data_IF_513626384804
#
_entry.id   IF_513626384804
#
_cell.length_a   1.000
_cell.length_b   1.000
_cell.length_c   1.000
_cell.angle_alpha   90.00
_cell.angle_beta   90.00
_cell.angle_gamma   90.00
#
_symmetry.space_group_name_H-M   'P 1'
#
loop_
_entity.id
_entity.type
_entity.pdbx_description
1 polymer ?
#
# COMPACT_ATOMS: atom_id res chain seq x y z
N UNK A 1 -7.23 4.57 -14.67
CA UNK A 1 -6.32 4.88 -13.76
C UNK A 1 -6.27 6.29 -14.16
N UNK A 2 -6.12 7.20 -13.62
CA UNK A 2 -6.14 8.80 -12.78
C UNK A 2 -4.63 9.44 -13.08
N UNK A 3 -3.50 8.85 -12.62
CA UNK A 3 -2.30 9.66 -12.74
C UNK A 3 -1.38 8.49 -12.57
N UNK A 4 -0.21 8.64 -13.35
CA UNK A 4 0.70 7.45 -13.06
C UNK A 4 2.10 8.55 -12.30
N UNK A 5 2.87 8.36 -11.49
CA UNK A 5 3.73 9.01 -10.75
C UNK A 5 5.12 8.45 -10.53
N UNK A 6 6.27 8.88 -11.22
CA UNK A 6 7.38 8.58 -11.32
C UNK A 6 8.24 9.23 -10.15
N UNK A 7 8.71 8.22 -9.04
CA UNK A 7 10.05 8.63 -8.35
C UNK A 7 10.71 7.93 -7.93
N UNK A 8 12.53 8.39 -7.35
CA UNK A 8 13.23 7.99 -7.79
C UNK A 8 13.40 6.23 -6.75
N UNK A 9 12.68 5.82 -6.12
CA UNK A 9 12.51 4.59 -5.81
C UNK A 9 11.31 3.84 -6.26
N UNK A 10 10.78 4.15 -6.64
CA UNK A 10 9.10 4.01 -7.14
C UNK A 10 8.33 4.40 -8.32
N UNK A 11 7.46 3.86 -8.59
CA UNK A 11 6.47 4.36 -9.65
C UNK A 11 4.62 3.80 -8.92
N UNK A 12 4.27 5.21 -8.72
CA UNK A 12 2.47 4.96 -7.80
C UNK A 12 1.88 5.04 -9.28
N UNK A 13 0.76 4.34 -9.82
CA UNK A 13 -0.45 4.58 -10.23
C UNK A 13 -1.37 4.35 -9.73
N UNK A 14 -2.38 5.76 -9.33
CA UNK A 14 -3.33 6.41 -8.84
C UNK A 14 -4.34 5.95 -9.54
N UNK A 15 -5.40 5.33 -8.96
CA UNK A 15 -6.85 4.82 -9.39
C UNK A 15 -8.27 6.09 -8.01
N UNK A 16 -9.11 5.27 -8.64
CA UNK A 16 -10.44 6.46 -7.77
C UNK A 16 -10.14 6.23 -6.36
N UNK A 17 -10.13 5.03 -6.03
CA UNK A 17 -10.28 5.00 -4.90
C UNK A 17 -8.73 3.66 -4.31
N UNK A 18 -7.76 3.57 -4.78
CA UNK A 18 -6.28 2.95 -4.31
C UNK A 18 -5.72 3.68 -5.60
N UNK A 19 -4.11 2.67 -4.73
CA UNK A 19 -2.67 3.16 -5.28
C UNK A 19 -2.18 2.04 -5.40
N UNK A 20 -2.21 1.39 -6.54
CA UNK A 20 -0.53 0.70 -6.95
C UNK A 20 0.82 0.95 -6.63
N UNK A 21 1.96 0.37 -5.79
CA UNK A 21 3.09 0.67 -6.27
C UNK A 21 3.97 -0.24 -6.53
N UNK A 22 4.30 0.24 -7.18
CA UNK A 22 6.24 -0.62 -7.67
C UNK A 22 7.05 -0.32 -7.06
N UNK A 23 7.71 -1.21 -6.51
CA UNK A 23 9.28 -0.37 -6.16
C UNK A 23 10.59 -0.59 -6.97
N UNK A 24 11.29 0.08 -7.34
CA UNK A 24 12.39 0.05 -7.96
C UNK A 24 13.01 -1.16 -7.44
N UNK A 25 14.19 -1.76 -8.22
CA UNK A 25 14.97 -3.27 -7.71
C UNK A 25 16.00 -2.62 -7.02
N UNK A 26 16.52 -3.21 -6.12
CA UNK A 26 17.39 -2.79 -5.30
C UNK A 26 17.58 -1.41 -3.96
N UNK A 27 15.95 -0.94 -4.38
CA UNK A 27 15.54 -0.23 -3.20
C UNK A 27 15.45 -0.59 -1.68
N UNK A 28 15.89 0.15 -0.99
CA UNK A 28 14.81 0.10 0.42
C UNK A 28 14.42 1.18 0.71
N UNK A 29 12.79 0.54 0.76
CA UNK A 29 11.78 1.66 1.41
C UNK A 29 11.74 1.84 3.14
N UNK A 30 12.02 2.98 3.16
CA UNK A 30 12.16 3.18 4.71
C UNK A 30 11.18 4.64 5.07
N UNK A 31 11.10 4.73 5.97
CA UNK A 31 10.16 5.90 7.25
C UNK A 31 10.27 7.34 5.58
N UNK A 32 11.55 7.61 5.33
CA UNK A 32 11.43 8.95 5.04
C UNK A 32 10.70 9.19 3.32
N UNK A 33 10.53 7.90 3.13
CA UNK A 33 9.31 7.40 1.28
C UNK A 33 8.05 7.41 2.09
N UNK A 34 7.69 7.23 3.17
CA UNK A 34 6.55 7.66 3.58
C UNK A 34 5.87 8.79 3.69
N UNK A 35 6.42 9.60 3.46
CA UNK A 35 6.47 11.55 3.00
C UNK A 35 6.05 11.32 1.24
N UNK A 36 6.21 10.85 0.84
CA UNK A 36 5.41 10.66 -0.65
C UNK A 36 4.08 10.02 -0.56
N UNK A 37 4.12 9.02 0.58
CA UNK A 37 2.61 8.30 -0.06
C UNK A 37 1.24 9.59 1.32
N UNK A 38 2.33 10.04 1.77
CA UNK A 38 1.04 11.33 2.76
C UNK A 38 0.73 12.30 1.77
N UNK A 39 1.84 12.84 0.88
CA UNK A 39 1.53 13.81 -0.20
C UNK A 39 0.13 13.22 -1.04
N UNK A 40 0.74 11.73 -1.40
CA UNK A 40 -0.36 11.28 -2.46
C UNK A 40 -1.49 11.30 -1.46
N UNK A 41 -2.15 10.96 -0.19
CA UNK A 41 -3.43 10.70 0.58
C UNK A 41 -3.83 12.13 0.53
N UNK A 42 -3.49 13.07 0.74
CA UNK A 42 -3.71 14.42 0.93
C UNK A 42 -4.27 14.87 -0.81
N UNK A 43 -3.69 14.24 -1.72
CA UNK A 43 -3.58 15.32 -2.96
C UNK A 43 -4.84 14.27 -3.40
N UNK A 44 -5.25 13.00 -3.60
CA UNK A 44 -5.60 12.70 -4.22
C UNK A 44 -7.18 12.04 -3.71
N UNK A 45 -6.91 11.41 -2.25
CA UNK A 45 -7.46 10.81 -1.46
C UNK A 45 -8.19 12.04 -0.23
N UNK A 46 -8.40 13.22 -0.07
CA UNK A 46 -8.31 13.87 0.76
C UNK A 46 -9.77 13.75 1.02
N UNK A 47 -10.23 13.25 2.26
CA UNK A 47 -11.64 13.18 2.73
C UNK A 47 -12.40 12.16 2.75
N UNK A 48 -11.54 11.38 2.32
CA UNK A 48 -12.02 9.78 1.42
C UNK A 48 -11.30 8.39 1.53
N UNK A 49 -11.73 7.45 1.88
CA UNK A 49 -11.18 5.87 2.13
C UNK A 49 -10.50 5.99 0.88
N UNK A 50 -9.14 5.02 1.14
CA UNK A 50 -8.66 4.69 -0.09
C UNK A 50 -7.61 3.57 0.23
N UNK A 51 -7.12 2.38 -0.49
CA UNK A 51 -6.34 1.23 -0.61
C UNK A 51 -5.34 1.52 -1.34
N UNK A 52 -3.58 0.76 -0.51
CA UNK A 52 -2.93 0.75 -0.68
C UNK A 52 -2.03 -0.52 -1.41
N UNK A 53 -1.86 -0.75 -2.88
CA UNK A 53 -1.19 -2.00 -3.09
C UNK A 53 -0.09 -2.18 -3.19
N UNK A 54 0.86 -2.98 -2.72
CA UNK A 54 2.26 -2.81 -3.02
C UNK A 54 2.35 -3.99 -4.14
N UNK A 55 3.13 -3.88 -5.06
CA UNK A 55 2.85 -5.49 -6.34
C UNK A 55 4.98 -5.44 -6.42
N UNK A 56 4.98 -6.37 -5.89
CA UNK A 56 6.32 -6.58 -5.08
C UNK A 56 6.76 -7.78 -6.76
N UNK A 57 7.20 -7.23 -7.87
CA UNK A 57 7.54 -7.59 -9.30
C UNK A 57 9.51 -7.49 -8.78
N UNK A 58 9.47 -6.39 -7.91
CA UNK A 58 10.94 -6.48 -8.18
C UNK A 58 11.44 -7.47 -6.68
N UNK A 59 12.81 -7.68 -6.26
CA UNK A 59 13.63 -7.45 -4.81
C UNK A 59 14.29 -6.44 -4.74
N UNK A 60 13.60 -5.89 -3.08
CA UNK A 60 13.58 -4.55 -2.77
C UNK A 60 13.64 -4.70 -0.92
N UNK A 61 14.75 -3.74 -0.40
CA UNK A 61 14.29 -4.29 1.26
C UNK A 61 13.29 -3.10 1.94
N UNK A 62 12.72 -3.61 2.79
CA UNK A 62 11.58 -2.44 3.53
C UNK A 62 11.91 -2.44 5.27
N UNK A 63 12.44 -1.41 5.10
CA UNK A 63 12.26 -1.19 7.04
C UNK A 63 10.96 -0.81 7.72
N UNK A 64 10.80 -2.23 8.47
CA UNK A 64 9.77 -2.08 9.68
C UNK A 64 9.10 -0.90 9.67
N UNK A 65 9.76 -0.04 10.01
CA UNK A 65 9.16 1.18 10.86
C UNK A 65 8.38 2.02 9.88
N UNK A 66 8.32 1.93 8.57
CA UNK A 66 7.25 2.30 7.51
C UNK A 66 6.22 2.11 7.81
N UNK A 67 5.66 0.78 8.14
CA UNK A 67 4.34 0.11 8.89
C UNK A 67 3.56 1.53 9.82
N UNK A 68 5.01 1.66 10.74
CA UNK A 68 4.36 2.75 12.13
C UNK A 68 3.80 4.01 11.41
N UNK A 69 4.43 4.30 10.29
CA UNK A 69 4.12 5.61 9.43
C UNK A 69 3.18 5.88 8.41
N UNK A 70 2.88 4.86 7.79
CA UNK A 70 1.87 4.04 7.15
C UNK A 70 0.25 4.08 7.79
N UNK A 71 0.20 3.65 8.99
CA UNK A 71 -0.99 3.08 9.76
C UNK A 71 -1.23 4.66 10.38
N UNK A 72 -0.36 5.80 10.48
CA UNK A 72 -0.74 6.90 10.88
C UNK A 72 -1.58 7.66 9.85
N UNK A 73 -1.43 7.07 8.75
CA UNK A 73 -2.80 7.86 7.47
C UNK A 73 -4.14 7.22 7.41
N UNK A 74 -4.58 8.07 8.33
CA UNK A 74 -6.33 7.81 8.91
C UNK A 74 -7.03 7.16 7.84
N UNK A 75 -7.07 8.02 6.26
CA UNK A 75 -8.08 7.86 5.48
C UNK A 75 -8.27 6.43 4.43
N UNK A 76 -6.44 5.69 5.32
CA UNK A 76 -6.02 4.27 4.34
C UNK A 76 -6.68 2.95 5.33
N UNK A 77 -7.48 2.38 4.41
CA UNK A 77 -8.43 1.93 4.71
C UNK A 77 -7.88 0.24 4.55
N UNK A 78 -7.28 0.50 3.68
CA UNK A 78 -6.83 -1.65 3.73
C UNK A 78 -5.30 -0.81 2.68
N UNK A 79 -4.83 -2.41 3.27
CA UNK A 79 -3.20 -2.45 3.17
C UNK A 79 -2.81 -3.89 2.51
N UNK A 80 -2.50 -3.96 0.94
CA UNK A 80 -2.32 -5.25 -0.18
C UNK A 80 -1.25 -5.44 -0.04
N UNK A 81 -0.48 -6.57 -0.09
CA UNK A 81 0.81 -6.89 -0.13
C UNK A 81 0.71 -8.07 -1.99
N UNK A 82 1.09 -7.59 -2.94
CA UNK A 82 1.48 -8.70 -4.37
C UNK A 82 2.48 -9.18 -4.61
N UNK A 83 2.91 -10.22 -4.15
CA UNK A 83 4.04 -11.27 -4.49
C UNK A 83 3.64 -12.29 -5.00
N UNK A 84 4.94 -13.02 -6.19
CA UNK A 84 4.59 -14.00 -6.42
C UNK A 84 5.44 -15.13 -5.81
N UNK A 85 6.24 -14.51 -5.04
CA UNK A 85 7.08 -15.41 -4.36
C UNK A 85 6.56 -15.08 -2.59
N UNK A 86 6.25 -16.59 -2.04
CA UNK A 86 6.25 -17.09 -0.89
C UNK A 86 6.96 -15.46 -0.01
N UNK A 87 6.53 -14.72 0.68
CA UNK A 87 6.42 -13.81 1.36
C UNK A 87 6.98 -14.66 3.00
N UNK A 88 8.35 -14.77 3.10
CA UNK A 88 8.63 -15.57 4.21
C UNK A 88 7.62 -15.13 5.72
N UNK A 89 7.20 -15.91 6.30
CA UNK A 89 6.26 -15.95 7.23
C UNK A 89 6.58 -14.73 8.62
N UNK A 90 7.92 -14.94 8.57
CA UNK A 90 8.95 -13.80 9.83
C UNK A 90 8.41 -12.27 9.33
N UNK A 91 8.10 -12.13 7.86
CA UNK A 91 8.14 -10.78 7.65
C UNK A 91 7.00 -10.63 7.88
N UNK A 92 5.80 -11.55 7.23
CA UNK A 92 4.32 -10.85 7.30
C UNK A 92 3.94 -10.97 8.49
N UNK A 93 4.35 -11.22 9.74
CA UNK A 93 4.54 -11.36 11.47
C UNK A 93 4.93 -9.75 11.50
N UNK A 94 5.83 -9.02 11.20
CA UNK A 94 6.57 -7.92 11.58
C UNK A 94 5.51 -6.93 11.06
N UNK A 95 4.93 -7.13 9.54
CA UNK A 95 4.21 -5.96 9.09
C UNK A 95 3.05 -6.10 9.32
N UNK A 96 2.37 -7.30 9.87
CA UNK A 96 1.18 -7.29 10.57
C UNK A 96 0.94 -6.52 12.18
N UNK A 97 1.98 -6.67 12.72
CA UNK A 97 2.15 -5.63 13.87
C UNK A 97 1.73 -4.64 14.32
N UNK A 98 2.76 -3.87 13.20
CA UNK A 98 3.02 -2.25 12.68
C UNK A 98 2.33 -1.90 12.28
N UNK A 99 0.74 -2.32 11.43
CA UNK A 99 -0.39 -2.26 10.71
C UNK A 99 -2.00 -2.29 11.74
N UNK A 100 -1.90 -1.14 12.00
CA UNK A 100 -3.40 -1.06 12.33
C UNK A 100 -4.74 -1.10 11.18
N UNK A 101 -4.35 -1.66 9.98
CA UNK A 101 -5.18 -1.71 9.12
C UNK A 101 -5.03 -2.91 8.82
N UNK A 102 -6.47 -3.52 8.23
CA UNK A 102 -6.49 -4.25 7.54
C UNK A 102 -5.37 -4.71 6.36
N UNK A 103 -4.53 -5.84 6.52
CA UNK A 103 -3.94 -6.15 5.74
C UNK A 103 -4.23 -7.55 5.41
N UNK A 104 -3.60 -7.61 4.11
CA UNK A 104 -3.94 -9.23 3.18
C UNK A 104 -2.65 -9.23 2.22
N UNK A 105 -1.80 -10.20 2.27
CA UNK A 105 -1.17 -10.98 1.17
C UNK A 105 -2.01 -11.46 0.01
N UNK A 106 -1.25 -11.25 -1.42
CA UNK A 106 -1.88 -12.13 -2.74
C UNK A 106 -0.71 -12.83 -3.59
N UNK A 107 -1.19 -13.04 -4.50
CA UNK A 107 -0.50 -13.96 -5.48
C UNK A 107 -0.88 -12.89 -6.62
N UNK A 108 -1.99 -12.78 -6.96
CA UNK A 108 -2.60 -11.88 -8.26
C UNK A 108 -3.32 -11.07 -7.80
N UNK A 109 -2.19 -9.57 -8.60
CA UNK A 109 -2.83 -8.19 -8.37
C UNK A 109 -4.68 -7.93 -8.53
N UNK A 110 -5.13 -8.82 -9.31
CA UNK A 110 -6.25 -8.72 -9.72
C UNK A 110 -7.25 -8.94 -8.29
N UNK A 111 -6.77 -10.38 -7.84
CA UNK A 111 -7.60 -10.35 -6.23
C UNK A 111 -7.56 -9.36 -5.30
N UNK A 112 -6.53 -9.25 -4.91
CA UNK A 112 -5.87 -7.63 -4.58
C UNK A 112 -7.29 -6.19 -4.59
N UNK A 113 -7.11 -6.22 -5.47
CA UNK A 113 -8.31 -5.07 -6.36
C UNK A 113 -9.03 -5.31 -5.79
N UNK A 114 -9.89 -6.47 -6.41
CA UNK A 114 -11.17 -6.85 -5.53
C UNK A 114 -11.08 -7.01 -4.43
N UNK A 115 -10.61 -7.37 -3.61
CA UNK A 115 -10.45 -7.28 -1.63
C UNK A 115 -10.49 -5.92 -1.16
N UNK A 116 -9.39 -5.12 -1.90
CA UNK A 116 -9.01 -3.27 -1.50
C UNK A 116 -10.98 -2.84 -1.78
N UNK A 117 -11.22 -2.94 -3.26
CA UNK A 117 -12.72 -2.35 -3.54
C UNK A 117 -13.85 -2.90 -2.40
N UNK A 118 -13.78 -4.50 -2.01
CA UNK A 118 -15.03 -4.65 -1.15
C UNK A 118 -14.38 -3.80 0.52
N UNK A 119 -14.10 -3.63 0.91
CA UNK A 119 -13.31 -3.01 1.83
C UNK A 119 -13.87 -1.41 2.03
N UNK A 120 -13.27 -1.07 1.11
CA UNK A 120 -13.68 0.61 0.54
C UNK A 120 -15.25 0.72 0.37
N UNK A 121 -15.82 -0.21 -0.17
CA UNK A 121 -17.16 -0.20 0.00
C UNK A 121 -17.97 -0.62 1.38
N UNK A 122 -17.42 -1.34 2.03
CA UNK A 122 -18.02 -1.16 3.21
C UNK A 122 -17.52 -0.24 4.33
N UNK A 123 -16.35 0.27 4.09
CA UNK A 123 -15.86 1.57 4.94
C UNK A 123 -17.21 2.73 4.31
N UNK A 124 -17.26 2.88 3.28
CA UNK A 124 -18.34 3.60 3.07
C UNK A 124 -19.90 3.57 2.93
N UNK A 125 -20.51 2.62 3.46
CA UNK A 125 -21.82 1.97 3.88
C UNK A 125 -21.75 2.33 5.83
N UNK A 126 -20.55 2.22 6.35
CA UNK A 126 -20.97 2.55 7.97
C UNK A 126 -20.78 3.98 8.12
N UNK A 127 -20.83 5.07 7.38
CA UNK A 127 -21.01 6.64 7.90
C UNK A 127 -22.51 7.35 6.63
#
# INVERSE_FOLDING_TARGET
>A
MRAALKYDFCEFSIFKNFIIAVINEGETVSPKHNEVLIKLAKKYFKNRPFAYITNRIHSYAVDPKVYLETSKIENLVAFAVVSQQELSTSNTKVEKMFLNKPYKNFIHLLDAIHWCENIITTSTIEE
#
